data_IF_748956587276
#
_entry.id   IF_748956587276
#
_cell.length_a   1.000
_cell.length_b   1.000
_cell.length_c   1.000
_cell.angle_alpha   90.00
_cell.angle_beta   90.00
_cell.angle_gamma   90.00
#
_symmetry.space_group_name_H-M   'P 1'
#
loop_
_entity.id
_entity.type
_entity.pdbx_description
1 polymer ?
#
# COMPACT_ATOMS: atom_id res chain seq x y z
N UNK A 1 5.47 6.59 0.23
CA UNK A 1 4.20 6.70 0.96
C UNK A 1 4.49 4.25 1.05
N UNK A 2 3.88 4.26 -0.17
CA UNK A 2 3.84 2.93 -0.20
C UNK A 2 5.44 2.43 -1.34
N UNK A 3 5.49 3.35 -1.62
CA UNK A 3 6.95 2.67 -2.78
C UNK A 3 8.30 2.82 -1.28
N UNK A 4 7.98 4.17 -0.23
CA UNK A 4 9.58 3.83 0.40
C UNK A 4 9.35 3.01 1.79
N UNK A 5 8.31 2.25 1.88
CA UNK A 5 7.86 1.24 3.03
C UNK A 5 8.20 -0.34 2.37
N UNK A 6 8.79 -0.53 0.83
CA UNK A 6 8.79 -1.80 0.40
C UNK A 6 10.43 -2.14 1.09
N UNK A 7 10.46 -3.43 1.00
CA UNK A 7 9.77 -4.55 0.72
C UNK A 7 8.23 -5.37 2.05
N UNK A 8 7.44 -5.23 0.91
CA UNK A 8 6.03 -5.91 1.60
C UNK A 8 6.06 -7.36 1.95
N UNK A 9 5.56 -7.56 2.62
CA UNK A 9 5.30 -9.24 2.81
C UNK A 9 4.68 -10.05 1.88
N UNK A 10 5.83 -11.32 1.49
CA UNK A 10 6.19 -11.91 0.43
C UNK A 10 6.99 -11.61 -0.88
N UNK A 11 7.30 -10.42 -0.56
CA UNK A 11 8.32 -9.93 -1.48
C UNK A 11 10.11 -10.69 -1.19
N UNK A 12 9.83 -11.36 -2.40
CA UNK A 12 11.26 -12.09 -2.59
C UNK A 12 12.64 -11.21 -2.62
N UNK A 13 13.96 -11.80 -2.23
CA UNK A 13 15.72 -10.93 -2.38
C UNK A 13 15.60 -10.74 -4.00
N UNK A 14 14.96 -11.43 -4.46
CA UNK A 14 14.72 -11.16 -6.02
C UNK A 14 14.56 -9.90 -6.66
N UNK A 15 13.55 -9.46 -6.16
CA UNK A 15 12.21 -8.28 -6.40
C UNK A 15 13.50 -7.41 -5.64
N UNK A 16 14.18 -7.00 -4.35
CA UNK A 16 15.11 -5.88 -3.62
C UNK A 16 16.12 -5.37 -4.51
N UNK A 17 16.25 -5.95 -5.40
CA UNK A 17 17.42 -5.64 -6.58
C UNK A 17 16.57 -4.35 -7.42
N UNK A 18 15.59 -4.67 -7.89
CA UNK A 18 15.10 -3.78 -8.60
C UNK A 18 13.63 -3.24 -8.46
N UNK A 19 13.12 -2.72 -7.03
CA UNK A 19 11.49 -1.95 -6.86
C UNK A 19 11.84 -1.44 -7.52
N UNK A 20 10.73 -1.40 -8.88
CA UNK A 20 10.48 0.19 -9.60
C UNK A 20 9.73 1.12 -8.78
N UNK A 21 10.16 2.21 -9.44
CA UNK A 21 9.69 3.39 -8.46
C UNK A 21 8.25 3.55 -8.98
N UNK A 22 7.85 2.78 -9.78
CA UNK A 22 5.86 3.11 -10.22
C UNK A 22 5.48 1.56 -9.74
N UNK A 23 5.78 0.82 -8.98
CA UNK A 23 5.35 -0.32 -8.87
C UNK A 23 3.83 -0.16 -8.13
N UNK A 24 3.56 0.73 -7.23
CA UNK A 24 2.14 0.60 -6.91
C UNK A 24 1.60 2.10 -7.96
N UNK A 25 0.16 1.43 -8.08
CA UNK A 25 -0.66 2.94 -8.90
C UNK A 25 -1.94 2.60 -8.28
N UNK A 26 -2.61 3.55 -7.44
CA UNK A 26 -4.11 4.07 -7.15
C UNK A 26 -4.77 4.50 -7.92
N UNK A 27 -6.27 4.13 -8.38
CA UNK A 27 -6.73 4.08 -8.94
C UNK A 27 -8.41 4.36 -8.16
N UNK A 28 -9.14 5.67 -8.25
CA UNK A 28 -10.74 5.47 -8.24
C UNK A 28 -11.67 4.31 -8.88
N UNK A 29 -12.01 3.65 -8.05
CA UNK A 29 -12.88 2.73 -8.84
C UNK A 29 -14.50 2.92 -8.62
N UNK A 30 -14.78 3.34 -7.54
CA UNK A 30 -16.43 4.13 -7.25
C UNK A 30 -16.02 5.19 -6.58
N UNK A 31 -17.54 6.05 -5.78
CA UNK A 31 -17.19 7.17 -5.05
C UNK A 31 -16.91 6.45 -3.58
N UNK A 32 -16.67 5.57 -3.35
CA UNK A 32 -16.26 5.06 -2.16
C UNK A 32 -15.14 3.91 -1.80
N UNK A 33 -14.32 3.78 -3.05
CA UNK A 33 -13.12 2.78 -3.18
C UNK A 33 -12.19 3.42 -4.37
N UNK A 34 -10.90 3.41 -3.55
CA UNK A 34 -9.81 3.21 -4.36
C UNK A 34 -9.11 1.61 -4.73
N UNK A 35 -8.76 1.56 -5.93
CA UNK A 35 -8.05 -0.24 -5.99
C UNK A 35 -6.77 0.66 -5.81
N UNK A 36 -5.71 -0.03 -5.40
CA UNK A 36 -4.20 -0.41 -5.34
C UNK A 36 -3.69 -1.22 -6.45
N UNK A 37 -3.32 -0.91 -7.74
CA UNK A 37 -2.42 -2.18 -8.26
C UNK A 37 -0.66 -2.74 -7.77
N UNK A 38 -0.54 -3.60 -7.84
CA UNK A 38 0.97 -3.95 -7.86
C UNK A 38 1.17 -4.42 -8.81
N UNK A 39 2.00 -3.54 -9.55
CA UNK A 39 2.36 -3.59 -11.11
C UNK A 39 3.52 -4.73 -10.92
N UNK A 40 4.20 -5.12 -10.16
CA UNK A 40 4.40 -6.87 -9.97
C UNK A 40 4.01 -8.25 -10.54
N UNK A 41 2.38 -8.02 -9.70
CA UNK A 41 1.74 -9.28 -9.92
C UNK A 41 0.19 -8.60 -9.87
N UNK A 42 -0.57 -8.15 -11.21
CA UNK A 42 -1.54 -7.39 -11.50
C UNK A 42 -2.51 -8.76 -11.29
N UNK A 43 -3.43 -7.93 -10.82
CA UNK A 43 -4.55 -8.79 -10.96
C UNK A 43 -4.88 -10.20 -9.52
N UNK A 44 -3.52 -10.75 -8.60
CA UNK A 44 -3.63 -11.39 -7.99
C UNK A 44 -3.51 -10.63 -6.51
N UNK A 45 -2.74 -9.51 -6.52
CA UNK A 45 -2.08 -8.67 -5.18
C UNK A 45 -3.09 -7.39 -4.92
N UNK A 46 -4.17 -6.75 -5.89
CA UNK A 46 -4.47 -5.98 -6.12
C UNK A 46 -5.80 -5.60 -4.91
N UNK A 47 -5.59 -4.65 -4.12
CA UNK A 47 -5.58 -4.05 -2.71
C UNK A 47 -7.23 -3.26 -3.23
N UNK A 48 -8.24 -3.27 -2.42
CA UNK A 48 -9.34 -2.39 -2.51
C UNK A 48 -9.16 -1.46 -0.91
N UNK A 49 -9.29 -0.39 -0.89
CA UNK A 49 -9.35 0.30 0.00
C UNK A 49 -10.26 1.64 0.24
N UNK A 50 -11.55 1.46 1.08
CA UNK A 50 -12.18 2.94 1.33
C UNK A 50 -11.98 4.19 1.65
N UNK A 51 -12.42 5.24 0.92
CA UNK A 51 -12.11 6.03 0.40
C UNK A 51 -11.85 6.66 2.14
N UNK A 52 -12.94 6.68 2.92
CA UNK A 52 -13.05 6.82 4.66
C UNK A 52 -11.80 6.87 5.31
N UNK A 53 -11.06 5.80 4.93
CA UNK A 53 -9.72 5.14 5.45
C UNK A 53 -8.78 6.34 4.97
N UNK A 54 -8.76 7.22 3.67
CA UNK A 54 -7.59 8.04 3.10
C UNK A 54 -7.88 8.75 3.58
N UNK A 55 -9.21 9.03 4.37
CA UNK A 55 -8.95 11.02 5.02
C UNK A 55 -8.86 10.74 6.36
N UNK A 56 -8.14 9.68 6.83
CA UNK A 56 -7.60 9.82 8.66
C UNK A 56 -6.65 9.92 8.33
N UNK A 57 -5.97 11.08 8.86
CA UNK A 57 -5.05 11.55 9.19
C UNK A 57 -4.02 10.90 9.46
N UNK A 58 -4.22 9.79 10.69
CA UNK A 58 -3.90 8.83 11.45
C UNK A 58 -3.39 7.54 10.53
N UNK A 59 -4.20 7.09 9.37
CA UNK A 59 -4.17 6.53 8.68
C UNK A 59 -2.58 5.71 7.90
N UNK A 60 -2.36 4.84 7.86
CA UNK A 60 -0.77 4.18 7.48
C UNK A 60 -0.86 3.58 5.94
N UNK A 61 -1.21 4.21 5.14
CA UNK A 61 -1.17 2.84 4.01
C UNK A 61 -0.29 1.82 4.17
N UNK A 62 1.23 2.05 4.00
CA UNK A 62 1.95 0.91 4.44
C UNK A 62 1.63 0.10 5.00
N UNK A 63 1.36 0.37 6.70
CA UNK A 63 0.84 -0.50 6.94
C UNK A 63 -0.31 -1.34 6.69
N UNK A 64 -1.19 -0.88 6.32
CA UNK A 64 -2.38 -1.42 5.75
C UNK A 64 -2.28 -2.59 4.90
N UNK A 65 -1.41 -1.93 3.79
CA UNK A 65 -1.09 -2.39 2.63
C UNK A 65 -0.44 -4.04 3.24
N UNK A 66 0.49 -3.58 4.10
CA UNK A 66 1.49 -4.66 4.40
C UNK A 66 0.69 -5.74 5.35
N UNK A 67 0.03 -5.30 6.05
CA UNK A 67 -1.16 -6.55 6.67
C UNK A 67 -1.95 -7.17 6.03
N UNK A 68 -3.11 -6.34 5.01
CA UNK A 68 -3.75 -6.89 4.33
C UNK A 68 -3.31 -7.90 3.35
N UNK A 69 -2.08 -7.79 2.78
CA UNK A 69 -1.19 -8.66 1.50
C UNK A 69 -0.73 -9.81 2.92
N UNK A 70 -0.51 -9.70 4.12
CA UNK A 70 0.49 -10.98 4.78
C UNK A 70 -1.41 -11.77 4.42
N UNK A 71 -2.40 -11.32 5.13
CA UNK A 71 -3.58 -11.92 5.62
C UNK A 71 -3.28 -12.58 4.25
N UNK A 72 -3.73 -12.01 2.91
CA UNK A 72 -4.05 -12.55 1.66
C UNK A 72 -3.35 -13.45 1.09
N UNK A 73 -1.96 -13.73 1.50
CA UNK A 73 -0.84 -14.92 1.22
C UNK A 73 -0.60 -16.26 1.92
N UNK A 74 -1.71 -15.75 3.24
CA UNK A 74 -1.74 -16.42 4.56
C UNK A 74 -0.59 -16.57 5.06
N UNK A 75 0.16 -15.44 5.20
CA UNK A 75 1.46 -15.03 6.38
C UNK A 75 1.37 -14.57 7.46
N UNK A 76 2.23 -15.19 8.39
CA UNK A 76 1.52 -14.59 10.08
C UNK A 76 2.21 -13.08 10.09
N UNK A 77 1.23 -12.51 10.65
CA UNK A 77 1.30 -10.94 10.54
C UNK A 77 2.06 -10.43 12.56
N UNK A 78 2.99 -9.83 12.65
CA UNK A 78 3.18 -9.78 13.90
C UNK A 78 2.82 -8.09 14.14
N UNK A 79 1.87 -8.45 14.98
CA UNK A 79 1.74 -7.22 15.30
C UNK A 79 2.09 -5.67 16.64
N UNK A 80 2.72 -7.16 17.07
CA UNK A 80 3.74 -6.39 18.52
C UNK A 80 5.26 -6.00 17.63
N UNK A 81 5.42 -6.36 16.23
CA UNK A 81 6.73 -6.06 16.18
C UNK A 81 6.83 -5.32 14.38
N UNK A 82 5.88 -4.24 14.24
CA UNK A 82 5.69 -3.76 13.11
C UNK A 82 6.99 -2.76 13.02
N UNK A 83 7.29 -3.00 11.55
CA UNK A 83 8.53 -2.25 11.18
C UNK A 83 8.49 -0.73 10.85
N UNK A 84 8.91 0.23 11.43
CA UNK A 84 8.96 1.85 11.32
C UNK A 84 8.93 1.99 10.01
N UNK A 85 8.96 2.08 9.26
CA UNK A 85 8.62 2.27 7.68
C UNK A 85 7.38 1.81 7.55
N UNK A 86 6.89 0.64 7.90
CA UNK A 86 4.89 1.04 7.87
C UNK A 86 4.30 1.88 8.72
N UNK A 87 4.51 2.72 9.34
CA UNK A 87 4.73 3.68 10.40
C UNK A 87 4.14 4.94 10.22
N UNK A 88 4.56 5.33 9.05
CA UNK A 88 4.60 6.86 8.38
C UNK A 88 2.65 7.03 7.70
N UNK A 89 1.90 8.01 8.24
CA UNK A 89 0.97 8.35 8.55
C UNK A 89 0.78 8.89 6.84
N UNK A 90 -1.03 8.45 6.44
CA UNK A 90 -1.08 9.38 5.19
C UNK A 90 -0.97 10.96 5.41
N UNK A 91 -0.08 11.82 5.21
CA UNK A 91 0.28 13.23 5.25
C UNK A 91 -0.49 13.81 4.98
N UNK A 92 -0.79 15.38 4.66
CA UNK A 92 -1.87 16.10 3.90
C UNK A 92 -1.85 15.68 2.43
N UNK A 93 -2.79 15.05 1.80
CA UNK A 93 -3.80 14.86 0.57
C UNK A 93 -4.59 16.31 0.06
N UNK A 94 -4.19 17.13 0.64
CA UNK A 94 -5.21 17.93 0.45
C UNK A 94 -4.56 19.20 -0.83
N UNK A 95 -4.42 18.81 -1.88
CA UNK A 95 -4.35 19.13 -3.07
C UNK A 95 -4.80 17.96 -4.29
N UNK A 96 -5.84 18.43 -4.69
CA UNK A 96 -6.21 18.07 -6.09
C UNK A 96 -6.26 16.53 -6.44
N UNK A 97 -7.27 16.20 -6.56
CA UNK A 97 -8.09 15.23 -7.91
C UNK A 97 -7.00 15.23 -8.63
N UNK A 98 -5.78 14.47 -8.96
CA UNK A 98 -5.48 14.08 -10.48
C UNK A 98 -3.48 13.34 -10.14
N UNK A 99 -3.96 11.95 -10.29
CA UNK A 99 -2.50 11.61 -10.16
C UNK A 99 -1.88 11.55 -8.53
N UNK A 100 -2.34 10.79 -8.17
CA UNK A 100 -1.15 10.69 -6.62
C UNK A 100 -0.33 9.65 -7.52
N UNK A 101 0.60 9.96 -8.25
CA UNK A 101 2.08 9.22 -8.28
C UNK A 101 2.96 9.75 -7.14
N UNK A 102 2.96 8.15 -6.63
CA UNK A 102 3.16 7.82 -4.98
C UNK A 102 4.59 6.90 -5.57
#
# INVERSE_FOLDING_TARGET
MLQSAQPYPGDTDSQLDNFAENRFTMYLISNEEYVIVNQENIGINDLTIPVELLHQEEFKPALWYARTRAERLGLEWDEENIEERFLEPIGDVQSGAVHLLL
#
